data_IF_013587192138
#
_entry.id   IF_013587192138
#
_cell.length_a   1.000
_cell.length_b   1.000
_cell.length_c   1.000
_cell.angle_alpha   90.00
_cell.angle_beta   90.00
_cell.angle_gamma   90.00
#
_symmetry.space_group_name_H-M   'P 1'
#
loop_
_entity.id
_entity.type
_entity.pdbx_description
1 polymer ?
#
# COMPACT_ATOMS: atom_id res chain seq x y z
N UNK A 1 -26.99 29.22 -4.99
CA UNK A 1 -25.84 28.68 -3.74
C UNK A 1 -25.36 27.12 -3.53
N UNK A 2 -24.32 27.20 -4.49
CA UNK A 2 -23.99 25.92 -4.69
C UNK A 2 -23.12 25.55 -2.76
N UNK A 3 -23.25 24.66 -2.25
CA UNK A 3 -22.39 24.61 -1.01
C UNK A 3 -21.32 23.96 -1.13
N UNK A 4 -20.27 24.46 -0.65
CA UNK A 4 -18.90 24.38 -0.48
C UNK A 4 -18.75 22.94 0.27
N UNK A 5 -18.53 22.01 0.06
CA UNK A 5 -18.67 20.58 1.11
C UNK A 5 -17.44 20.93 1.68
N UNK A 6 -17.64 20.58 3.19
CA UNK A 6 -17.06 20.64 4.46
C UNK A 6 -15.29 20.14 4.72
N UNK A 7 -15.64 19.29 3.67
CA UNK A 7 -14.06 18.65 3.32
C UNK A 7 -13.96 18.65 1.78
N UNK A 8 -11.99 18.85 1.78
CA UNK A 8 -11.69 18.75 0.35
C UNK A 8 -12.27 17.09 0.22
N UNK A 9 -12.16 17.01 -1.16
CA UNK A 9 -12.50 15.86 -2.29
C UNK A 9 -11.31 15.11 -1.96
N UNK A 10 -11.39 13.50 -2.15
CA UNK A 10 -10.07 12.92 -1.62
C UNK A 10 -10.12 11.17 -2.62
N UNK A 11 -9.24 11.25 -2.58
CA UNK A 11 -9.31 9.45 -3.05
C UNK A 11 -8.62 8.17 -2.56
N UNK A 12 -9.33 7.07 -2.26
CA UNK A 12 -8.67 6.12 -1.76
C UNK A 12 -8.01 5.21 -2.48
N UNK A 13 -6.81 5.30 -2.78
CA UNK A 13 -5.78 4.21 -3.23
C UNK A 13 -5.17 2.73 -2.68
N UNK A 14 -4.51 1.94 -3.14
CA UNK A 14 -4.29 1.17 -3.09
C UNK A 14 -3.44 0.59 -3.93
N UNK A 15 -1.84 0.35 -3.27
CA UNK A 15 -0.85 -0.30 -4.42
C UNK A 15 -0.06 -0.59 -3.26
N UNK A 16 0.64 -1.94 -4.31
CA UNK A 16 1.83 -2.56 -3.62
C UNK A 16 3.09 -2.91 -4.37
N UNK A 17 3.77 -2.98 -3.81
CA UNK A 17 4.88 -3.12 -4.75
C UNK A 17 6.28 -4.28 -4.16
N UNK A 18 7.11 -4.59 -5.09
CA UNK A 18 8.33 -5.57 -5.00
C UNK A 18 9.09 -4.87 -6.09
N UNK A 19 10.20 -5.25 -5.19
CA UNK A 19 11.81 -4.91 -6.05
C UNK A 19 11.68 -4.46 -7.55
N UNK A 20 10.75 -5.51 -8.13
CA UNK A 20 11.10 -5.74 -9.75
C UNK A 20 9.44 -5.20 -10.43
N UNK A 21 8.49 -4.92 -9.77
CA UNK A 21 7.66 -4.45 -10.33
C UNK A 21 6.45 -4.13 -9.20
N UNK A 22 5.49 -2.93 -9.55
CA UNK A 22 3.88 -2.27 -8.51
C UNK A 22 2.94 -3.10 -9.25
N UNK A 23 1.99 -3.48 -8.07
CA UNK A 23 0.71 -3.73 -8.36
C UNK A 23 0.21 -2.96 -8.46
N UNK A 24 -0.97 -2.54 -8.36
CA UNK A 24 -1.70 -1.08 -9.07
C UNK A 24 -1.32 -0.02 -9.93
N UNK A 25 -2.20 1.71 -9.17
CA UNK A 25 -2.61 1.88 -8.65
C UNK A 25 -4.26 0.75 -8.48
N UNK A 26 -5.06 0.91 -7.12
CA UNK A 26 -6.46 0.28 -7.57
C UNK A 26 -6.86 1.32 -6.67
N UNK A 27 -7.65 2.20 -7.23
CA UNK A 27 -9.19 3.13 -6.58
C UNK A 27 -10.07 2.61 -5.93
N UNK A 28 -10.69 2.77 -5.09
CA UNK A 28 -11.87 2.51 -4.04
C UNK A 28 -13.12 3.54 -4.30
N UNK A 29 -13.63 3.17 -5.15
CA UNK A 29 -14.81 4.01 -5.66
C UNK A 29 -15.89 3.10 -5.52
N UNK A 30 -17.28 3.79 -5.62
CA UNK A 30 -18.67 3.03 -5.60
C UNK A 30 -19.39 3.87 -6.95
N UNK A 31 -20.39 2.87 -7.56
CA UNK A 31 -20.89 3.98 -8.36
C UNK A 31 -21.65 5.28 -8.02
N UNK A 32 -21.36 6.29 -8.49
CA UNK A 32 -22.16 7.44 -7.88
C UNK A 32 -23.42 8.06 -9.17
N UNK A 33 -23.96 9.03 -8.89
CA UNK A 33 -25.18 9.12 -9.60
C UNK A 33 -24.43 10.04 -11.00
N UNK A 34 -23.40 10.43 -11.22
CA UNK A 34 -22.81 11.14 -12.36
C UNK A 34 -21.34 11.02 -12.02
N UNK A 35 -20.47 10.62 -11.30
CA UNK A 35 -19.26 10.19 -11.48
C UNK A 35 -18.65 8.89 -10.11
N UNK A 36 -17.99 8.23 -10.57
CA UNK A 36 -17.09 7.48 -9.16
C UNK A 36 -17.27 7.75 -8.12
N UNK A 37 -17.56 7.61 -6.91
CA UNK A 37 -17.09 8.22 -5.32
C UNK A 37 -16.19 7.41 -4.54
N UNK A 38 -15.34 8.13 -4.22
CA UNK A 38 -14.56 7.51 -3.17
C UNK A 38 -15.20 7.21 -1.96
N UNK A 39 -14.79 5.70 -1.89
CA UNK A 39 -15.59 5.21 -0.32
C UNK A 39 -14.31 4.85 0.39
N UNK A 40 -15.33 4.64 1.64
CA UNK A 40 -14.75 3.90 2.97
C UNK A 40 -14.42 2.63 3.00
N UNK A 41 -12.80 1.83 2.95
CA UNK A 41 -12.67 0.76 2.97
C UNK A 41 -12.70 -0.25 3.83
N UNK A 42 -13.96 -0.91 4.04
CA UNK A 42 -14.33 -1.67 4.72
C UNK A 42 -12.99 -3.44 4.70
N UNK A 43 -13.35 -4.27 5.56
CA UNK A 43 -12.81 -5.73 5.60
C UNK A 43 -12.98 -6.65 4.03
N UNK A 44 -14.04 -6.34 3.72
CA UNK A 44 -14.79 -7.03 2.50
C UNK A 44 -14.24 -6.39 1.09
N UNK A 45 -14.02 -5.32 1.08
CA UNK A 45 -13.63 -4.50 0.11
C UNK A 45 -12.20 -4.55 0.16
N UNK A 46 -11.36 -4.86 0.94
CA UNK A 46 -9.82 -5.19 1.07
C UNK A 46 -9.42 -6.57 0.57
N UNK A 47 -10.55 -7.61 1.35
CA UNK A 47 -10.38 -9.00 1.00
C UNK A 47 -10.90 -9.21 -0.77
N UNK A 48 -11.44 -8.56 -0.89
CA UNK A 48 -11.52 -8.36 -2.48
C UNK A 48 -10.55 -8.29 -3.68
N UNK A 49 -9.96 -6.65 -2.67
CA UNK A 49 -8.75 -6.15 -3.83
C UNK A 49 -7.78 -7.52 -3.60
N UNK A 50 -7.42 -7.73 -2.44
CA UNK A 50 -6.50 -8.77 -1.98
C UNK A 50 -6.20 -10.03 -3.08
N UNK A 51 -7.81 -10.43 -3.33
CA UNK A 51 -8.00 -11.92 -3.94
C UNK A 51 -7.96 -11.67 -5.54
N UNK A 52 -8.73 -10.37 -6.16
CA UNK A 52 -8.92 -10.69 -7.42
C UNK A 52 -7.72 -9.64 -8.11
N UNK A 53 -7.28 -8.92 -7.04
CA UNK A 53 -5.88 -7.94 -7.94
C UNK A 53 -4.35 -8.71 -7.63
N UNK A 54 -4.31 -8.17 -6.15
CA UNK A 54 -2.64 -8.55 -6.00
C UNK A 54 -2.36 -10.03 -6.11
N UNK A 55 -3.68 -11.23 -5.14
CA UNK A 55 -3.24 -12.78 -5.84
C UNK A 55 -3.17 -13.17 -6.97
N UNK A 56 -4.17 -12.76 -7.75
CA UNK A 56 -4.15 -13.17 -9.46
C UNK A 56 -3.03 -12.25 -10.29
N UNK A 57 -2.16 -10.95 -9.64
CA UNK A 57 -1.27 -10.26 -10.33
C UNK A 57 -0.05 -11.49 -10.07
N UNK A 58 -0.10 -11.96 -8.64
CA UNK A 58 1.25 -12.53 -8.05
C UNK A 58 1.08 -14.12 -8.67
N UNK A 59 -0.54 -14.44 -9.02
CA UNK A 59 0.17 -16.00 -9.67
C UNK A 59 0.61 -16.00 -10.86
N UNK A 60 0.25 -15.06 -12.00
CA UNK A 60 0.25 -14.65 -13.69
C UNK A 60 1.76 -14.28 -13.47
N UNK A 61 2.58 -14.03 -12.62
CA UNK A 61 3.92 -14.03 -12.25
C UNK A 61 4.28 -14.76 -11.85
N UNK A 62 3.78 -16.26 -11.25
CA UNK A 62 4.78 -17.22 -10.18
C UNK A 62 5.12 -17.15 -9.23
N UNK A 63 4.66 -16.13 -8.66
CA UNK A 63 5.83 -15.97 -7.24
C UNK A 63 4.90 -15.38 -6.12
N UNK A 64 3.92 -16.35 -6.42
CA UNK A 64 2.49 -16.01 -4.57
C UNK A 64 3.79 -16.94 -3.46
N UNK A 65 4.46 -17.48 -3.98
CA UNK A 65 5.16 -19.04 -2.94
C UNK A 65 6.57 -18.28 -2.49
N UNK A 66 7.35 -16.98 -3.12
CA UNK A 66 8.30 -16.68 -3.12
C UNK A 66 8.31 -15.65 -2.35
N UNK A 67 7.07 -14.51 -2.70
CA UNK A 67 6.45 -13.75 -1.79
C UNK A 67 6.43 -13.97 -0.20
N UNK A 68 7.28 -12.57 0.20
CA UNK A 68 6.60 -12.04 1.92
C UNK A 68 5.60 -10.96 1.68
N UNK A 69 4.52 -11.13 2.30
CA UNK A 69 3.76 -10.08 2.05
C UNK A 69 3.81 -9.61 3.26
N UNK A 70 4.06 -8.08 3.22
CA UNK A 70 4.12 -7.39 4.69
C UNK A 70 2.96 -5.96 4.42
N UNK A 71 2.47 -5.60 5.53
CA UNK A 71 1.21 -4.73 5.29
C UNK A 71 1.07 -3.74 6.70
N UNK A 72 0.56 -3.12 7.08
CA UNK A 72 0.26 -2.43 8.20
C UNK A 72 -0.86 -2.94 9.19
N UNK A 73 -1.16 -2.21 10.45
CA UNK A 73 -2.49 -3.47 11.64
C UNK A 73 -3.18 -2.17 11.23
N UNK A 74 -3.71 -2.00 10.15
CA UNK A 74 -5.08 -0.95 9.74
C UNK A 74 -6.03 -1.84 10.02
N UNK A 75 -7.39 -1.25 10.42
CA UNK A 75 -8.31 -2.15 10.89
C UNK A 75 -8.77 -3.21 10.17
N UNK A 76 -9.05 -2.54 8.90
CA UNK A 76 -9.39 -3.58 7.02
C UNK A 76 -8.44 -4.73 7.18
N UNK A 77 -7.26 -4.40 7.58
CA UNK A 77 -5.60 -5.44 7.23
C UNK A 77 -6.05 -6.43 8.34
N UNK A 78 -6.49 -6.56 9.13
CA UNK A 78 -6.62 -7.25 10.53
C UNK A 78 -7.64 -8.06 10.58
N UNK A 79 -9.06 -7.94 9.96
CA UNK A 79 -10.25 -8.69 10.39
C UNK A 79 -9.76 -10.22 10.03
N UNK A 80 -10.66 -11.04 10.65
CA UNK A 80 -10.53 -12.54 10.10
C UNK A 80 -10.13 -12.94 8.49
N UNK A 81 -11.20 -12.85 7.83
CA UNK A 81 -11.24 -12.94 6.44
C UNK A 81 -10.11 -13.29 5.72
N UNK A 82 -9.18 -11.28 6.31
CA UNK A 82 -8.11 -11.18 5.32
C UNK A 82 -7.17 -11.61 5.90
N UNK A 83 -7.01 -12.08 7.02
CA UNK A 83 -5.83 -12.59 7.55
C UNK A 83 -6.27 -14.16 7.34
N UNK A 84 -7.23 -14.99 7.21
CA UNK A 84 -7.07 -16.36 6.90
C UNK A 84 -7.00 -16.42 5.22
N UNK A 85 -6.90 -14.98 4.37
CA UNK A 85 -6.94 -15.47 3.23
C UNK A 85 -5.06 -15.56 2.86
N UNK A 86 -4.35 -14.30 3.66
CA UNK A 86 -3.12 -13.79 3.21
C UNK A 86 -2.33 -15.19 4.03
N UNK A 87 -3.04 -16.04 4.72
CA UNK A 87 -2.46 -17.48 5.43
C UNK A 87 -2.42 -18.34 4.50
N UNK A 88 -3.61 -18.46 3.68
CA UNK A 88 -3.75 -19.78 2.70
C UNK A 88 -2.72 -19.25 1.43
N UNK A 89 -2.68 -18.05 1.50
CA UNK A 89 -1.38 -17.93 -0.25
C UNK A 89 0.04 -17.55 0.10
N UNK A 90 0.03 -17.14 1.81
CA UNK A 90 1.29 -16.57 1.76
C UNK A 90 2.06 -17.83 2.77
N UNK A 91 0.90 -18.56 3.85
CA UNK A 91 1.49 -19.14 4.83
C UNK A 91 1.85 -17.94 6.11
N UNK A 92 2.12 -18.46 7.15
CA UNK A 92 1.78 -17.75 8.33
C UNK A 92 3.29 -16.99 8.33
N UNK A 93 4.37 -18.06 7.94
CA UNK A 93 6.08 -17.58 8.34
C UNK A 93 6.75 -16.71 6.84
N UNK A 94 6.06 -16.39 6.20
CA UNK A 94 6.00 -15.36 4.87
C UNK A 94 4.78 -14.15 4.82
N UNK A 95 4.56 -13.51 6.08
CA UNK A 95 3.35 -12.73 6.43
C UNK A 95 3.75 -11.82 8.01
N UNK A 96 4.07 -10.72 7.39
CA UNK A 96 4.73 -9.86 8.13
C UNK A 96 3.64 -8.82 8.33
N UNK A 97 2.85 -8.81 9.53
CA UNK A 97 1.33 -7.86 9.72
C UNK A 97 1.41 -8.11 11.34
N UNK A 98 0.32 -7.41 11.51
CA UNK A 98 -0.33 -7.80 13.15
C UNK A 98 -0.93 -8.80 13.32
N UNK A 99 -0.77 -9.49 14.40
CA UNK A 99 -1.14 -11.18 15.07
C UNK A 99 -0.42 -11.95 14.10
N UNK A 100 0.52 -12.30 13.47
CA UNK A 100 1.49 -13.29 12.71
C UNK A 100 2.89 -13.10 13.21
N UNK A 101 3.03 -14.39 13.62
CA UNK A 101 4.38 -14.26 13.91
C UNK A 101 5.80 -13.29 13.91
N UNK A 102 5.40 -13.07 12.53
CA UNK A 102 6.93 -11.92 12.14
C UNK A 102 5.53 -10.52 12.45
N UNK A 103 5.47 -10.15 13.72
CA UNK A 103 4.63 -8.89 13.98
C UNK A 103 5.30 -7.38 13.51
N UNK A 104 4.77 -6.54 12.78
CA UNK A 104 5.23 -5.77 13.10
C UNK A 104 4.79 -4.62 14.51
N UNK A 105 5.50 -3.82 14.65
CA UNK A 105 5.58 -3.16 16.12
C UNK A 105 4.45 -1.74 15.59
N UNK A 106 3.45 -1.95 16.24
CA UNK A 106 2.59 -0.87 16.17
C UNK A 106 3.27 0.35 16.20
N UNK A 107 2.78 1.48 15.24
CA UNK A 107 3.18 3.11 14.86
C UNK A 107 4.75 2.81 14.09
N UNK A 108 5.09 2.06 13.25
CA UNK A 108 6.45 1.77 12.57
C UNK A 108 6.79 1.89 11.21
N UNK A 109 5.70 2.99 10.89
CA UNK A 109 5.68 3.52 9.19
C UNK A 109 6.95 3.55 8.94
N UNK A 110 8.61 3.65 9.99
CA UNK A 110 9.59 4.04 9.14
C UNK A 110 10.57 2.45 8.88
N UNK A 111 9.38 1.37 8.82
CA UNK A 111 9.47 -0.03 8.47
C UNK A 111 8.76 -0.58 7.30
N UNK A 112 7.46 0.34 7.12
CA UNK A 112 7.19 -0.19 5.74
C UNK A 112 7.53 1.16 4.62
N UNK A 113 7.62 -0.07 3.37
CA UNK A 113 8.39 0.40 2.60
C UNK A 113 7.31 1.58 1.91
N UNK A 114 5.93 1.16 1.82
CA UNK A 114 4.65 1.86 1.04
C UNK A 114 4.63 2.83 2.08
N UNK A 115 4.88 3.13 3.41
CA UNK A 115 4.61 4.03 4.02
C UNK A 115 5.94 5.38 4.16
N UNK A 116 6.73 4.90 4.59
CA UNK A 116 8.08 5.95 4.75
C UNK A 116 8.67 6.11 3.10
N UNK A 117 8.33 5.80 1.89
CA UNK A 117 8.96 6.20 1.06
C UNK A 117 7.64 6.31 -0.07
N UNK A 118 6.89 5.38 -0.47
CA UNK A 118 6.08 5.16 -2.01
C UNK A 118 5.05 6.43 -1.36
N UNK A 119 4.16 6.43 -0.43
CA UNK A 119 3.23 7.49 0.27
C UNK A 119 3.70 9.18 0.21
N UNK A 120 5.28 9.11 0.78
CA UNK A 120 5.81 10.30 0.71
C UNK A 120 6.05 10.96 -0.61
N UNK A 121 6.60 9.61 -1.59
CA UNK A 121 6.99 10.52 -2.54
C UNK A 121 5.71 10.75 -3.41
N UNK A 122 4.78 9.98 -3.82
CA UNK A 122 3.80 10.59 -4.37
C UNK A 122 3.25 12.03 -3.86
N UNK A 123 2.56 11.88 -2.73
CA UNK A 123 2.39 13.46 -2.26
C UNK A 123 3.41 14.54 -2.78
N UNK A 124 4.49 14.56 -2.66
CA UNK A 124 5.36 15.24 -3.24
C UNK A 124 5.21 15.51 -4.79
N UNK A 125 5.03 14.98 -5.23
CA UNK A 125 5.24 14.72 -6.74
C UNK A 125 4.28 14.69 -7.70
N UNK A 126 2.63 14.60 -6.79
CA UNK A 126 1.43 14.46 -7.29
C UNK A 126 0.67 16.17 -6.91
N UNK A 127 1.15 16.49 -6.14
CA UNK A 127 1.15 18.06 -5.27
C UNK A 127 1.53 19.50 -5.48
N UNK A 128 2.86 18.75 -6.55
CA UNK A 128 3.25 19.83 -6.56
C UNK A 128 3.04 20.96 -7.36
N UNK A 129 1.33 20.68 -7.89
CA UNK A 129 0.58 22.20 -8.39
C UNK A 129 -0.50 21.68 -8.52
N UNK A 130 -1.58 22.68 -8.51
CA UNK A 130 -2.80 23.01 -8.88
C UNK A 130 -3.63 21.55 -9.41
N UNK A 131 -4.56 21.28 -8.61
CA UNK A 131 -5.23 19.95 -9.16
C UNK A 131 -6.67 20.22 -9.23
N UNK A 132 -7.73 20.52 -10.83
CA UNK A 132 -8.12 20.30 -10.95
C UNK A 132 -9.58 19.82 -10.55
N UNK A 133 -9.19 18.58 -10.68
CA UNK A 133 -10.57 17.58 -10.04
C UNK A 133 -10.17 16.14 -9.59
N UNK A 134 -10.97 15.49 -9.26
CA UNK A 134 -10.45 14.35 -8.99
C UNK A 134 -10.37 13.15 -10.05
N UNK A 135 -10.37 12.99 -11.38
CA UNK A 135 -9.79 12.67 -12.38
C UNK A 135 -8.44 12.96 -12.57
N UNK A 136 -8.26 14.41 -12.48
CA UNK A 136 -6.21 14.78 -12.95
C UNK A 136 -5.85 13.69 -11.78
N UNK A 137 -6.45 14.11 -10.18
CA UNK A 137 -6.06 13.59 -9.42
C UNK A 137 -5.16 12.17 -9.63
N UNK A 138 -6.30 11.23 -10.07
CA UNK A 138 -6.54 9.72 -10.08
C UNK A 138 -5.44 9.95 -11.03
N UNK A 139 -5.42 10.52 -12.43
CA UNK A 139 -4.53 10.58 -13.63
C UNK A 139 -3.66 10.71 -13.74
N UNK A 140 -2.72 11.34 -12.57
CA UNK A 140 -1.23 12.07 -11.81
C UNK A 140 -0.57 10.83 -11.00
N UNK A 141 -1.55 9.83 -10.21
CA UNK A 141 -1.21 9.13 -9.29
C UNK A 141 -0.90 7.94 -10.23
N UNK A 142 -1.50 7.91 -10.75
CA UNK A 142 -1.40 6.49 -11.93
C UNK A 142 0.08 6.85 -12.93
N UNK A 143 -0.24 8.16 -13.38
CA UNK A 143 1.26 8.30 -14.23
C UNK A 143 2.31 8.38 -13.40
N UNK A 144 2.31 8.53 -12.43
CA UNK A 144 3.61 8.42 -11.65
C UNK A 144 4.03 7.12 -10.95
N UNK A 145 2.66 6.49 -10.83
CA UNK A 145 3.69 4.97 -10.28
C UNK A 145 4.07 4.29 -11.58
N UNK A 146 3.35 4.60 -12.51
CA UNK A 146 3.77 3.80 -13.98
C UNK A 146 5.28 4.32 -14.30
N UNK A 147 6.00 5.18 -13.57
CA UNK A 147 6.96 6.10 -14.59
C UNK A 147 7.97 5.31 -13.54
N UNK A 148 7.98 4.75 -12.08
CA UNK A 148 8.73 4.67 -11.36
C UNK A 148 9.22 2.90 -11.88
N UNK A 149 10.68 3.70 -11.93
CA UNK A 149 11.43 2.39 -12.56
C UNK A 149 12.12 1.14 -11.32
N UNK A 150 12.15 -0.15 -12.05
CA UNK A 150 12.79 -0.74 -11.44
C UNK A 150 13.47 -0.86 -10.25
N UNK A 151 14.63 -0.08 -10.92
CA UNK A 151 15.88 0.25 -10.91
C UNK A 151 15.42 0.94 -9.04
N UNK A 152 14.68 1.83 -9.37
CA UNK A 152 14.26 2.54 -8.00
C UNK A 152 13.23 1.85 -7.07
N UNK A 153 13.04 1.00 -7.37
CA UNK A 153 11.84 -0.26 -6.49
C UNK A 153 13.20 -1.18 -5.71
N UNK A 154 13.89 -1.29 -6.52
CA UNK A 154 15.21 -2.76 -6.15
C UNK A 154 16.18 -1.50 -5.01
N UNK A 155 16.49 -0.35 -4.82
CA UNK A 155 16.61 1.00 -4.34
C UNK A 155 15.84 1.22 -2.86
N UNK A 156 14.80 0.93 -3.13
CA UNK A 156 13.93 1.54 -1.77
C UNK A 156 13.71 -0.14 -0.92
N UNK A 157 13.98 -1.43 -1.87
CA UNK A 157 13.98 -2.66 -1.29
C UNK A 157 15.28 -2.58 -0.16
N UNK A 158 16.31 -2.44 -1.07
CA UNK A 158 17.09 -2.90 -0.30
C UNK A 158 17.49 -1.90 1.20
N UNK A 159 16.98 -0.30 0.91
CA UNK A 159 16.80 0.52 2.16
C UNK A 159 15.90 0.24 2.76
N UNK A 160 14.31 -1.22 2.72
CA UNK A 160 14.22 -1.54 3.59
C UNK A 160 14.67 -2.65 4.17
N UNK A 161 15.60 -3.48 3.90
CA UNK A 161 16.10 -4.48 4.12
C UNK A 161 17.32 -3.61 5.72
N UNK A 162 18.19 -2.52 4.80
CA UNK A 162 18.80 -2.21 5.64
C UNK A 162 18.22 -1.44 7.14
N UNK A 163 16.79 -0.55 6.76
CA UNK A 163 16.56 -0.43 7.89
C UNK A 163 15.83 -1.54 9.17
N UNK A 164 15.82 -2.74 8.66
CA UNK A 164 15.45 -4.23 9.68
C UNK A 164 16.88 -4.25 10.41
N UNK A 165 17.87 -4.27 9.29
CA UNK A 165 19.05 -4.75 10.37
C UNK A 165 19.59 -3.72 11.58
N UNK A 166 19.24 -2.30 11.22
CA UNK A 166 19.76 -1.68 11.91
C UNK A 166 18.90 -1.24 13.41
N UNK A 167 17.54 -1.70 12.89
CA UNK A 167 16.00 -1.62 14.45
C UNK A 167 16.95 -3.15 15.23
N UNK A 168 17.20 -4.35 14.22
CA UNK A 168 18.06 -5.40 15.16
C UNK A 168 18.96 -5.14 15.99
N UNK A 169 20.28 -4.12 15.38
CA UNK A 169 20.94 -3.82 15.81
C UNK A 169 21.07 -2.77 17.14
N UNK A 170 19.96 -1.68 16.96
CA UNK A 170 19.58 -0.87 17.83
C UNK A 170 18.99 -1.23 18.91
N UNK A 171 18.45 -2.72 18.78
CA UNK A 171 17.70 -3.64 19.84
C UNK A 171 16.36 -2.96 19.92
N UNK A 172 15.79 -2.50 18.81
CA UNK A 172 14.23 -2.25 18.36
C UNK A 172 14.27 -1.04 18.95
N UNK A 173 14.83 -0.26 18.84
CA UNK A 173 14.89 1.14 19.23
C UNK A 173 14.72 2.32 17.47
N UNK A 174 13.96 3.07 17.89
CA UNK A 174 13.84 4.20 16.84
C UNK A 174 15.56 4.38 16.07
N UNK A 175 15.07 4.18 14.98
CA UNK A 175 16.47 5.12 14.12
C UNK A 175 16.35 5.94 13.29
N UNK A 176 17.22 7.13 13.53
CA UNK A 176 16.64 8.18 12.78
C UNK A 176 16.77 7.85 10.97
N UNK A 177 16.56 8.99 10.39
CA UNK A 177 16.14 8.97 8.24
C UNK A 177 17.94 8.56 8.62
N UNK A 178 17.92 7.86 7.09
CA UNK A 178 18.67 8.06 6.47
C UNK A 178 17.98 8.67 4.66
#
# INVERSE_FOLDING_TARGET
MQLLPLHSQKVTVWCGFTAAFIVGPFFFEQIGPSDPVTCTVNGTDYESLLLNQLISALQQRGCVDSTIFMQDGAPPHIVTPVKQLLNLHFGSGRIINRHFPAALSPRSPDLNPCDFWLRVYLKDVVYGGPIANLAELKHRITQRIHNITTETLRCVGEHAVLRFQLIGENGGQHIKHF
#
